data_IF_138175556220
#
_entry.id   IF_138175556220
#
_cell.length_a   1.000
_cell.length_b   1.000
_cell.length_c   1.000
_cell.angle_alpha   90.00
_cell.angle_beta   90.00
_cell.angle_gamma   90.00
#
_symmetry.space_group_name_H-M   'P 1'
#
loop_
_entity.id
_entity.type
_entity.pdbx_description
1 polymer ?
#
# COMPACT_ATOMS: atom_id res chain seq x y z
N UNK A 1 -9.09 -22.22 14.03
CA UNK A 1 -8.22 -21.70 12.73
C UNK A 1 -8.15 -20.41 12.42
N UNK A 2 -7.29 -19.64 11.56
CA UNK A 2 -7.22 -17.97 11.52
C UNK A 2 -8.46 -17.82 10.90
N UNK A 3 -8.84 -17.93 9.73
CA UNK A 3 -10.32 -18.14 9.65
C UNK A 3 -11.40 -17.89 10.73
N UNK A 4 -11.71 -18.96 11.41
CA UNK A 4 -12.55 -18.86 12.93
C UNK A 4 -12.15 -17.53 13.68
N UNK A 5 -10.67 -17.31 13.66
CA UNK A 5 -10.50 -16.38 14.55
C UNK A 5 -10.71 -14.85 14.20
N UNK A 6 -11.15 -14.76 13.14
CA UNK A 6 -11.78 -13.75 12.03
C UNK A 6 -13.33 -13.73 12.31
N UNK A 7 -13.61 -14.56 12.06
CA UNK A 7 -14.94 -14.54 12.09
C UNK A 7 -15.78 -14.14 13.58
N UNK A 8 -14.80 -14.37 14.69
CA UNK A 8 -15.71 -14.26 16.20
C UNK A 8 -14.86 -12.33 16.39
N UNK A 9 -14.06 -11.96 15.93
CA UNK A 9 -13.83 -11.06 16.05
C UNK A 9 -14.39 -9.98 15.09
N UNK A 10 -15.26 -10.25 14.02
CA UNK A 10 -16.04 -9.74 12.86
C UNK A 10 -17.20 -9.94 13.75
N UNK A 11 -18.16 -10.64 14.18
CA UNK A 11 -19.34 -10.79 15.09
C UNK A 11 -19.21 -9.87 16.37
N UNK A 12 -18.53 -9.87 16.61
CA UNK A 12 -18.08 -8.78 17.98
C UNK A 12 -18.15 -7.62 17.55
N UNK A 13 -17.68 -6.84 16.09
CA UNK A 13 -17.73 -5.87 15.85
C UNK A 13 -19.24 -5.25 15.24
N UNK A 14 -19.44 -6.12 14.66
CA UNK A 14 -21.08 -6.05 14.14
C UNK A 14 -21.68 -5.95 15.24
N UNK A 15 -21.81 -6.60 16.15
CA UNK A 15 -22.72 -6.52 17.51
C UNK A 15 -22.77 -5.58 18.51
N UNK A 16 -21.39 -4.83 18.35
CA UNK A 16 -21.26 -4.14 18.87
C UNK A 16 -21.30 -2.83 17.91
N UNK A 17 -22.08 -2.72 17.04
CA UNK A 17 -22.55 -1.70 15.78
C UNK A 17 -21.71 -1.11 15.22
N UNK A 18 -20.59 -1.80 14.66
CA UNK A 18 -19.69 -1.05 13.53
C UNK A 18 -20.34 -1.40 12.48
N UNK A 19 -20.51 -0.41 11.42
CA UNK A 19 -20.79 0.04 10.34
C UNK A 19 -19.83 -0.68 8.79
N UNK A 20 -18.54 -0.69 8.91
CA UNK A 20 -17.84 -1.52 8.34
C UNK A 20 -16.66 -2.17 8.85
N UNK A 21 -15.81 -3.18 8.46
CA UNK A 21 -15.03 -3.95 8.95
C UNK A 21 -13.89 -3.54 8.24
N UNK A 22 -12.61 -3.20 8.89
CA UNK A 22 -11.26 -2.78 8.06
C UNK A 22 -10.36 -4.03 8.84
N UNK A 23 -9.94 -4.77 7.33
CA UNK A 23 -8.83 -5.30 7.54
C UNK A 23 -7.52 -4.40 7.18
N UNK A 24 -6.62 -4.16 8.56
CA UNK A 24 -5.49 -3.35 8.37
C UNK A 24 -3.96 -4.26 8.23
N UNK A 25 -3.49 -3.30 7.72
CA UNK A 25 -2.08 -3.89 7.35
C UNK A 25 -1.16 -5.56 7.26
N UNK A 26 -2.41 -6.33 6.61
CA UNK A 26 -1.91 -7.45 6.33
C UNK A 26 -1.09 -7.51 4.79
N UNK A 27 -0.24 -9.40 5.05
CA UNK A 27 0.93 -9.11 4.72
C UNK A 27 0.95 -10.27 3.87
N UNK A 28 0.72 -11.29 3.96
CA UNK A 28 0.12 -12.62 3.18
C UNK A 28 -1.07 -13.23 2.69
N UNK A 29 -1.01 -13.68 1.29
CA UNK A 29 -2.27 -14.12 0.66
C UNK A 29 -3.23 -14.82 1.84
N UNK A 30 -2.74 -16.07 2.30
CA UNK A 30 -3.51 -16.41 3.03
C UNK A 30 -4.30 -15.86 4.05
N UNK A 31 -3.13 -15.21 4.84
CA UNK A 31 -4.08 -14.22 5.99
C UNK A 31 -5.28 -13.60 5.43
N UNK A 32 -5.31 -12.24 4.21
CA UNK A 32 -6.12 -12.17 3.35
C UNK A 32 -7.20 -12.94 3.37
N UNK A 33 -7.06 -14.01 2.41
CA UNK A 33 -8.02 -15.01 2.31
C UNK A 33 -9.31 -15.27 3.86
N UNK A 34 -8.51 -15.57 4.76
CA UNK A 34 -8.35 -16.06 5.48
C UNK A 34 -9.61 -14.93 6.76
N UNK A 35 -9.14 -13.82 6.59
CA UNK A 35 -9.22 -12.60 6.86
C UNK A 35 -11.07 -12.49 5.98
N UNK A 36 -11.10 -12.03 4.96
CA UNK A 36 -11.79 -11.95 4.19
C UNK A 36 -13.27 -12.77 4.23
N UNK A 37 -12.86 -14.29 4.14
CA UNK A 37 -13.47 -15.48 4.47
C UNK A 37 -14.50 -15.39 5.99
N UNK A 38 -13.47 -14.80 6.68
CA UNK A 38 -14.17 -15.09 8.27
C UNK A 38 -14.91 -13.80 8.47
N UNK A 39 -14.54 -12.05 7.74
CA UNK A 39 -15.35 -11.24 7.79
C UNK A 39 -16.90 -11.46 7.14
N UNK A 40 -17.03 -12.24 6.09
CA UNK A 40 -18.13 -12.10 5.42
C UNK A 40 -18.88 -12.99 6.57
N UNK A 41 -18.84 -13.07 7.47
CA UNK A 41 -19.97 -13.90 8.36
C UNK A 41 -20.84 -12.92 9.23
N UNK A 42 -20.05 -11.87 9.12
CA UNK A 42 -20.76 -10.28 10.21
C UNK A 42 -22.10 -9.95 9.11
N UNK A 43 -21.80 -10.00 7.61
CA UNK A 43 -22.96 -9.42 6.60
C UNK A 43 -22.41 -7.81 6.58
N UNK A 44 -21.23 -7.30 7.09
CA UNK A 44 -20.81 -5.98 6.68
C UNK A 44 -20.11 -5.76 5.77
N UNK A 45 -20.19 -4.28 5.54
CA UNK A 45 -19.05 -3.87 4.07
C UNK A 45 -17.77 -4.06 4.70
N UNK A 46 -16.60 -4.61 3.87
CA UNK A 46 -15.01 -5.41 4.18
C UNK A 46 -14.47 -3.77 3.27
N UNK A 47 -13.20 -3.47 4.03
CA UNK A 47 -12.10 -2.68 3.41
C UNK A 47 -10.92 -3.95 4.10
N UNK A 48 -9.92 -3.78 2.90
CA UNK A 48 -8.61 -4.26 3.23
C UNK A 48 -7.60 -3.46 2.82
N UNK A 49 -5.98 -3.52 3.68
CA UNK A 49 -4.98 -2.90 2.81
C UNK A 49 -4.31 -3.46 3.56
N UNK A 50 -3.15 -3.16 2.68
CA UNK A 50 -1.98 -3.68 2.83
C UNK A 50 -0.40 -3.44 2.91
N UNK A 51 0.39 -3.47 3.37
CA UNK A 51 1.78 -2.87 3.43
C UNK A 51 2.75 -3.63 2.77
N UNK A 52 2.88 -2.26 1.88
CA UNK A 52 4.11 -2.70 0.72
C UNK A 52 5.32 -2.29 1.41
N UNK A 53 6.44 -2.77 1.01
CA UNK A 53 7.50 -2.81 1.44
C UNK A 53 8.69 -2.28 0.07
N UNK A 54 10.26 -1.94 0.37
CA UNK A 54 11.24 -1.36 -0.80
C UNK A 54 10.90 -2.05 -1.75
N UNK A 55 10.53 -3.49 -2.01
CA UNK A 55 10.51 -4.44 -3.31
C UNK A 55 9.16 -4.50 -3.66
N UNK A 56 8.57 -2.99 -3.37
CA UNK A 56 6.91 -3.25 -3.89
C UNK A 56 6.19 -4.14 -4.09
N UNK A 57 6.35 -4.93 -2.64
CA UNK A 57 5.20 -6.03 -2.50
C UNK A 57 5.45 -5.89 -1.06
N UNK A 58 4.59 -6.72 -0.40
CA UNK A 58 4.40 -7.21 1.07
C UNK A 58 6.03 -7.69 1.72
N UNK A 59 5.90 -7.74 3.09
CA UNK A 59 7.28 -9.10 3.41
C UNK A 59 7.03 -10.10 3.03
N UNK A 60 5.60 -11.05 2.59
CA UNK A 60 5.38 -12.26 2.04
C UNK A 60 5.05 -12.53 0.73
N UNK A 61 5.49 -11.15 0.25
CA UNK A 61 5.83 -11.50 -1.60
C UNK A 61 4.79 -10.94 -2.38
N UNK A 62 3.53 -10.47 -1.67
CA UNK A 62 2.09 -10.37 -2.25
C UNK A 62 2.11 -8.45 -2.70
N UNK A 63 2.29 -8.59 -3.99
CA UNK A 63 2.56 -7.31 -4.82
C UNK A 63 0.77 -6.55 -4.94
N UNK A 64 0.77 -5.37 -5.26
CA UNK A 64 -0.76 -4.36 -5.18
C UNK A 64 -1.28 -4.96 -6.71
N UNK A 65 -0.68 -5.78 -7.60
CA UNK A 65 -1.30 -6.40 -8.49
C UNK A 65 -2.09 -7.79 -7.93
N UNK A 66 -1.37 -8.30 -7.32
CA UNK A 66 -2.10 -9.87 -6.94
C UNK A 66 -2.99 -9.20 -5.45
N UNK A 67 -3.13 -8.20 -5.21
CA UNK A 67 -4.58 -7.33 -3.70
C UNK A 67 -5.64 -7.10 -4.90
N UNK A 68 -5.14 -6.72 -6.26
CA UNK A 68 -6.83 -6.41 -7.01
C UNK A 68 -7.15 -7.51 -7.41
N UNK A 69 -6.35 -8.25 -7.99
CA UNK A 69 -6.66 -9.82 -8.76
C UNK A 69 -7.76 -10.52 -7.68
N UNK A 70 -7.20 -10.70 -6.10
CA UNK A 70 -8.06 -11.39 -5.39
C UNK A 70 -9.58 -10.58 -4.57
N UNK A 71 -9.31 -8.96 -4.77
CA UNK A 71 -10.49 -8.27 -4.42
C UNK A 71 -11.46 -8.50 -5.55
N UNK A 72 -11.08 -8.64 -6.44
CA UNK A 72 -12.02 -9.42 -7.99
C UNK A 72 -12.59 -10.68 -7.57
N UNK A 73 -11.64 -11.89 -7.87
CA UNK A 73 -11.97 -13.15 -7.32
C UNK A 73 -12.62 -14.00 -6.48
N UNK A 74 -12.28 -12.92 -5.14
CA UNK A 74 -12.63 -13.94 -3.55
C UNK A 74 -14.19 -13.52 -3.38
N UNK A 75 -14.81 -14.45 -3.37
CA UNK A 75 -16.49 -14.64 -2.94
C UNK A 75 -16.83 -13.13 -1.96
N UNK A 76 -16.10 -13.29 -0.68
CA UNK A 76 -16.52 -11.85 -0.56
C UNK A 76 -16.53 -10.63 -0.47
N UNK A 77 -15.87 -10.21 -1.75
CA UNK A 77 -14.88 -9.23 -2.58
C UNK A 77 -15.38 -7.52 -1.84
N UNK A 78 -14.30 -7.60 -0.93
CA UNK A 78 -14.22 -6.06 -0.45
C UNK A 78 -14.54 -5.09 -1.41
N UNK A 79 -15.09 -3.67 -0.22
CA UNK A 79 -15.74 -3.22 -1.08
C UNK A 79 -14.52 -1.19 -1.27
N UNK A 80 -13.83 -1.94 -0.31
CA UNK A 80 -12.49 -0.73 -0.77
C UNK A 80 -11.23 -1.91 -0.68
N UNK A 81 -10.01 -1.38 -1.33
CA UNK A 81 -9.05 -2.16 -1.05
C UNK A 81 -7.52 -0.69 -0.97
N UNK A 82 -6.40 -1.58 -0.82
CA UNK A 82 -5.37 -0.44 -1.33
C UNK A 82 -3.90 -0.68 -0.02
N UNK A 83 -3.27 -0.10 0.29
CA UNK A 83 -1.98 0.22 0.80
C UNK A 83 -2.50 1.30 2.00
N UNK A 84 -1.86 0.48 3.38
CA UNK A 84 -1.81 1.91 4.49
C UNK A 84 -0.21 1.13 5.13
N UNK A 85 -0.18 1.99 5.72
CA UNK A 85 1.64 2.43 6.53
C UNK A 85 2.51 1.91 5.27
N UNK A 86 3.50 1.18 5.65
CA UNK A 86 4.83 0.91 4.36
C UNK A 86 6.01 1.89 5.13
N UNK A 87 6.50 2.10 3.58
CA UNK A 87 7.65 2.69 3.77
C UNK A 87 7.11 4.51 4.23
N UNK A 88 6.69 5.00 3.59
CA UNK A 88 6.28 6.68 3.81
C UNK A 88 5.19 6.69 1.96
N UNK A 89 4.87 7.94 2.60
CA UNK A 89 3.86 8.43 1.39
C UNK A 89 3.98 8.47 0.31
N UNK A 90 5.16 8.31 -0.35
CA UNK A 90 5.65 8.36 -1.47
C UNK A 90 5.31 6.50 -2.22
N UNK A 91 5.74 5.63 -1.10
CA UNK A 91 5.38 4.04 -1.82
C UNK A 91 3.49 3.98 -1.86
N UNK A 92 2.79 4.40 -0.76
CA UNK A 92 1.64 4.03 -0.98
C UNK A 92 0.92 5.07 -1.87
N UNK A 93 1.51 6.30 -2.24
CA UNK A 93 1.06 6.41 -3.33
C UNK A 93 1.38 6.00 -4.65
N UNK A 94 2.21 5.39 -5.07
CA UNK A 94 2.93 4.26 -6.17
C UNK A 94 2.60 2.94 -5.92
N UNK A 95 2.21 2.90 -5.08
CA UNK A 95 0.73 1.80 -5.05
C UNK A 95 -0.34 1.91 -5.55
N UNK A 96 -0.90 2.89 -5.33
CA UNK A 96 -2.07 3.72 -5.48
C UNK A 96 -2.40 3.76 -7.09
N UNK A 97 -1.09 4.45 -7.91
CA UNK A 97 -0.84 4.37 -8.97
C UNK A 97 -0.88 2.97 -9.86
N UNK A 98 0.03 1.86 -9.23
CA UNK A 98 0.07 0.98 -9.96
C UNK A 98 -0.93 -0.06 -9.79
N UNK A 99 -2.19 -0.16 -8.64
CA UNK A 99 -3.64 -0.54 -8.58
C UNK A 99 -4.68 -0.26 -9.63
N UNK A 100 -4.36 1.26 -9.81
CA UNK A 100 -5.07 1.79 -10.52
C UNK A 100 -4.67 1.83 -12.06
N UNK A 101 -3.34 1.80 -12.49
CA UNK A 101 -3.27 1.23 -13.95
C UNK A 101 -3.86 -0.02 -14.07
N UNK A 102 -3.11 -1.15 -13.28
CA UNK A 102 -3.66 -2.30 -13.50
C UNK A 102 -5.20 -2.93 -13.84
N UNK A 103 -5.80 -1.75 -13.01
CA UNK A 103 -7.79 -2.03 -12.67
C UNK A 103 -8.57 -1.54 -14.25
N UNK A 104 -7.78 -0.32 -15.06
CA UNK A 104 -8.03 0.50 -15.96
C UNK A 104 -7.42 -0.74 -17.29
N UNK A 105 -6.33 -1.16 -17.19
CA UNK A 105 -5.95 -2.38 -17.97
C UNK A 105 -6.56 -3.94 -18.10
N UNK A 106 -7.30 -4.16 -17.49
CA UNK A 106 -8.35 -5.45 -16.85
C UNK A 106 -9.59 -5.01 -17.99
N UNK A 107 -9.40 -5.04 -19.14
CA UNK A 107 -11.18 -5.43 -19.76
C UNK A 107 -12.14 -6.62 -19.20
N UNK A 108 -11.47 -7.37 -18.20
CA UNK A 108 -12.32 -8.55 -18.25
C UNK A 108 -13.38 -7.84 -16.50
N UNK A 109 -13.07 -7.42 -15.95
CA UNK A 109 -13.38 -6.50 -14.65
C UNK A 109 -14.70 -5.61 -15.15
N UNK A 110 -15.71 -6.32 -14.23
CA UNK A 110 -17.30 -5.84 -14.48
C UNK A 110 -16.80 -4.35 -13.88
N UNK A 111 -17.17 -3.31 -14.39
CA UNK A 111 -16.51 -1.71 -14.32
C UNK A 111 -17.75 -1.51 -12.87
N UNK A 112 -18.61 -1.79 -12.52
CA UNK A 112 -19.15 -2.16 -10.85
C UNK A 112 -18.85 -3.18 -10.35
N UNK A 113 -17.24 -3.87 -10.24
CA UNK A 113 -16.92 -4.34 -9.45
C UNK A 113 -15.42 -4.02 -8.97
N UNK A 114 -15.15 -2.55 -9.28
CA UNK A 114 -13.75 -1.92 -9.26
C UNK A 114 -13.90 -1.49 -7.38
N UNK A 115 -12.76 -1.90 -6.52
CA UNK A 115 -13.20 -1.88 -5.33
C UNK A 115 -12.27 -0.25 -5.04
N UNK A 116 -13.04 0.59 -4.09
CA UNK A 116 -12.74 1.99 -3.69
C UNK A 116 -11.29 1.80 -3.15
N UNK A 117 -10.60 2.50 -3.92
CA UNK A 117 -8.59 2.69 -3.50
C UNK A 117 -8.47 3.38 -2.34
N UNK A 118 -8.26 2.78 -1.36
CA UNK A 118 -7.87 3.67 -0.16
C UNK A 118 -6.39 3.52 0.14
N UNK A 119 -5.91 4.85 0.46
CA UNK A 119 -3.85 5.07 0.43
C UNK A 119 -4.41 5.78 1.79
N UNK A 120 -3.70 5.22 3.11
CA UNK A 120 -3.10 5.26 4.49
C UNK A 120 -1.70 5.54 4.68
N UNK A 121 -0.83 6.49 4.34
CA UNK A 121 0.33 6.31 4.93
C UNK A 121 0.35 7.34 6.20
N UNK A 122 2.41 6.49 6.03
CA UNK A 122 2.58 6.62 7.75
C UNK A 122 2.41 8.50 7.61
N UNK A 123 3.04 9.16 8.48
CA UNK A 123 3.26 10.48 8.79
C UNK A 123 5.19 10.72 8.12
N UNK A 124 5.41 10.55 7.29
CA UNK A 124 6.89 10.67 7.03
C UNK A 124 7.46 9.41 7.00
N UNK A 125 8.80 8.96 7.46
CA UNK A 125 9.87 8.07 7.32
C UNK A 125 9.67 7.97 9.04
N UNK A 126 9.82 6.67 9.26
CA UNK A 126 10.00 6.40 11.16
C UNK A 126 11.56 6.15 11.38
N UNK A 127 12.39 7.26 12.22
CA UNK A 127 13.51 7.32 12.47
C UNK A 127 13.34 7.01 13.95
N UNK A 128 14.61 6.39 14.37
CA UNK A 128 14.77 5.97 16.09
C UNK A 128 15.83 7.35 16.50
N UNK A 129 15.16 8.03 17.30
CA UNK A 129 15.61 8.99 18.08
C UNK A 129 15.60 8.45 19.66
N UNK A 130 16.65 8.89 19.99
CA UNK A 130 16.41 8.58 21.61
C UNK A 130 15.65 7.68 21.99
N UNK A 131 15.86 6.37 21.52
CA UNK A 131 15.57 5.12 21.72
C UNK A 131 13.90 5.01 21.26
N UNK A 132 12.99 5.86 20.89
CA UNK A 132 12.02 5.68 20.37
C UNK A 132 11.72 6.16 19.02
N UNK A 133 10.80 5.69 18.29
CA UNK A 133 10.45 5.91 16.97
C UNK A 133 9.58 7.36 16.61
N UNK A 134 10.71 8.27 15.89
CA UNK A 134 9.97 9.75 15.46
C UNK A 134 9.56 9.60 14.27
N UNK A 135 8.34 9.94 13.90
CA UNK A 135 7.72 10.34 12.32
C UNK A 135 7.91 11.58 11.80
N UNK A 136 8.99 11.51 10.87
CA UNK A 136 9.50 12.75 10.73
C UNK A 136 8.44 13.89 9.18
N UNK A 137 7.06 12.79 9.12
CA UNK A 137 6.53 13.89 8.71
C UNK A 137 5.45 15.02 9.14
N UNK A 138 5.36 16.06 8.06
CA UNK A 138 4.83 17.42 8.73
C UNK A 138 3.22 17.37 8.21
N UNK A 139 2.24 18.34 8.40
CA UNK A 139 1.53 18.27 7.75
C UNK A 139 1.19 19.41 6.12
N UNK A 140 2.39 19.48 5.63
CA UNK A 140 2.35 19.93 4.40
C UNK A 140 2.65 19.23 3.62
N UNK A 141 3.61 18.22 4.05
CA UNK A 141 4.00 16.93 3.49
C UNK A 141 2.58 15.81 3.35
N UNK A 142 1.90 16.06 4.31
CA UNK A 142 0.89 15.42 4.61
C UNK A 142 -0.25 15.58 3.38
N UNK A 143 -0.67 17.10 3.87
CA UNK A 143 -1.37 17.83 2.06
C UNK A 143 -0.70 17.03 0.89
N UNK A 144 0.42 17.56 0.42
CA UNK A 144 0.66 16.85 -0.70
C UNK A 144 0.61 15.72 -0.97
N UNK A 145 0.64 14.50 0.01
CA UNK A 145 0.40 13.22 -0.09
C UNK A 145 -1.38 13.06 -0.43
N UNK A 146 -1.86 13.94 0.00
CA UNK A 146 -3.66 13.76 0.08
C UNK A 146 -4.12 13.99 -1.10
N UNK A 147 -3.52 14.92 -2.14
CA UNK A 147 -3.41 15.39 -3.29
C UNK A 147 -2.86 14.76 -4.39
N UNK A 148 -2.10 14.06 -3.87
CA UNK A 148 -1.25 12.73 -4.84
C UNK A 148 -2.02 11.75 -4.99
N UNK A 149 -2.41 11.30 -3.75
CA UNK A 149 -2.84 10.14 -3.36
C UNK A 149 -4.48 10.26 -4.15
N UNK A 150 -5.48 11.04 -4.32
CA UNK A 150 -6.53 11.87 -5.32
C UNK A 150 -6.21 11.90 -6.75
N UNK A 151 -5.01 11.84 -6.74
CA UNK A 151 -4.98 12.07 -8.73
C UNK A 151 -4.69 10.55 -8.81
N UNK A 152 -3.91 9.61 -7.34
CA UNK A 152 -3.53 8.43 -7.97
C UNK A 152 -4.95 7.56 -8.09
N UNK A 153 -5.79 8.33 -7.80
CA UNK A 153 -6.80 7.40 -8.00
C UNK A 153 -8.21 7.16 -6.51
N UNK A 154 -6.79 7.60 -4.85
CA UNK A 154 -7.49 7.37 -3.99
C UNK A 154 -9.22 7.52 -3.79
N UNK A 155 -9.97 6.65 -3.06
CA UNK A 155 -10.80 7.66 -2.31
C UNK A 155 -11.32 7.55 -1.33
N UNK A 156 -10.89 6.70 -0.64
CA UNK A 156 -10.36 6.76 1.11
C UNK A 156 -8.81 7.05 1.01
N UNK A 157 -8.64 8.51 1.88
CA UNK A 157 -7.08 8.95 1.80
C UNK A 157 -7.37 9.19 3.82
N UNK A 158 -6.13 8.87 4.16
CA UNK A 158 -6.07 9.10 5.97
C UNK A 158 -4.49 8.96 5.63
N UNK A 159 -3.62 8.53 7.15
CA UNK A 159 -2.77 8.32 7.63
C UNK A 159 -2.52 7.21 8.58
N UNK A 160 -1.92 6.73 8.88
CA UNK A 160 -1.13 5.30 9.72
C UNK A 160 -0.83 6.16 10.93
N UNK A 161 0.68 5.44 11.00
CA UNK A 161 1.55 5.58 12.00
C UNK A 161 1.99 6.96 11.95
N UNK A 162 2.17 8.26 12.81
CA UNK A 162 2.76 9.41 13.31
C UNK A 162 2.01 10.07 12.71
N UNK A 163 0.40 9.73 12.07
CA UNK A 163 -0.79 10.57 11.74
C UNK A 163 -1.07 11.21 13.08
N UNK A 164 -1.53 12.60 13.22
CA UNK A 164 -2.10 13.57 14.07
C UNK A 164 -3.01 13.54 13.56
N UNK A 165 -4.58 14.50 14.72
CA UNK A 165 -5.60 15.55 13.59
C UNK A 165 -4.81 16.71 13.10
N UNK A 166 -3.76 17.46 13.79
CA UNK A 166 -3.29 18.13 12.47
C UNK A 166 -3.30 17.94 11.46
N UNK A 167 -2.26 16.63 11.04
CA UNK A 167 -2.09 16.35 9.54
C UNK A 167 -3.30 15.70 9.13
N UNK A 168 -4.34 15.26 9.84
CA UNK A 168 -6.01 15.74 8.90
C UNK A 168 -6.48 16.32 8.68
N UNK A 169 -6.26 17.37 9.37
CA UNK A 169 -6.87 18.86 8.92
C UNK A 169 -5.98 19.46 7.50
N UNK A 170 -4.68 19.30 7.83
CA UNK A 170 -4.12 19.56 6.42
C UNK A 170 -4.36 18.63 5.67
N UNK A 171 -4.72 17.82 5.33
CA UNK A 171 -4.91 16.80 4.22
C UNK A 171 -6.47 16.97 4.04
N UNK A 172 -7.40 17.23 4.85
CA UNK A 172 -8.47 18.27 4.38
C UNK A 172 -8.57 19.29 3.65
N UNK A 173 -7.94 20.02 4.06
CA UNK A 173 -8.06 21.89 3.54
C UNK A 173 -7.43 21.63 2.52
N UNK A 174 -6.25 20.59 2.13
CA UNK A 174 -5.31 20.59 0.75
C UNK A 174 -6.39 19.85 -0.17
N UNK A 175 -7.18 18.68 0.36
CA UNK A 175 -8.28 17.93 -0.64
C UNK A 175 -9.47 19.05 -1.29
N UNK A 176 -10.27 19.82 -0.26
CA UNK A 176 -10.62 20.61 -0.38
C UNK A 176 -10.73 22.03 -1.68
N UNK A 177 -9.47 22.37 -1.25
CA UNK A 177 -9.01 23.12 -2.43
C UNK A 177 -8.27 22.61 -3.90
N UNK A 178 -8.53 21.24 -3.61
CA UNK A 178 -7.70 20.36 -4.75
C UNK A 178 -8.70 20.32 -6.01
N UNK A 179 -8.08 20.73 -7.05
CA UNK A 179 -8.90 20.31 -8.29
C UNK A 179 -7.81 19.21 -9.19
N UNK A 180 -8.56 18.38 -9.85
CA UNK A 180 -8.09 16.69 -10.03
C UNK A 180 -7.19 17.08 -11.19
N UNK A 181 -5.84 16.56 -10.54
CA UNK A 181 -4.70 16.62 -11.40
C UNK A 181 -4.67 15.21 -12.64
N UNK A 182 -3.89 14.88 -13.42
CA UNK A 182 -3.50 13.81 -14.02
C UNK A 182 -2.76 13.04 -13.09
N UNK A 183 -3.17 11.68 -13.60
CA UNK A 183 -2.66 10.45 -12.15
C UNK A 183 -0.57 11.08 -12.60
N UNK A 184 -0.20 10.27 -11.10
CA UNK A 184 1.34 10.88 -10.81
C UNK A 184 1.96 9.86 -11.76
N UNK A 185 3.52 10.30 -12.48
CA UNK A 185 4.50 9.58 -12.03
C UNK A 185 5.31 9.02 -11.37
N UNK A 186 6.10 8.72 -11.49
CA UNK A 186 7.69 8.43 -10.61
C UNK A 186 8.37 9.49 -9.56
N UNK A 187 8.55 10.51 -10.97
CA UNK A 187 9.29 11.45 -11.12
C UNK A 187 8.09 12.36 -10.45
N UNK A 188 7.10 12.75 -10.70
CA UNK A 188 5.96 13.75 -9.87
C UNK A 188 5.62 13.39 -8.56
N UNK A 189 5.70 11.93 -8.20
CA UNK A 189 5.70 11.71 -6.63
C UNK A 189 7.00 11.89 -5.87
N UNK A 190 8.36 11.72 -6.96
CA UNK A 190 9.42 11.74 -5.89
C UNK A 190 9.64 13.09 -5.60
N UNK A 191 9.59 13.86 -6.35
CA UNK A 191 9.62 15.44 -6.19
C UNK A 191 8.84 16.14 -5.50
N UNK A 192 7.74 15.70 -5.22
CA UNK A 192 7.11 16.23 -3.97
C UNK A 192 7.01 14.72 -2.60
N UNK A 193 7.13 14.00 -2.67
CA UNK A 193 7.10 13.12 -1.43
C UNK A 193 8.58 12.35 -0.94
N UNK A 194 9.10 12.97 -1.86
CA UNK A 194 10.63 11.98 -1.36
C UNK A 194 10.72 10.54 -2.34
N UNK A 195 11.78 10.41 -2.24
CA UNK A 195 12.32 8.76 -2.97
C UNK A 195 11.56 7.70 -2.79
N UNK A 196 11.12 7.26 -4.17
CA UNK A 196 10.54 5.88 -4.05
C UNK A 196 11.16 4.56 -4.50
N UNK A 197 10.96 3.89 -3.88
CA UNK A 197 11.61 2.08 -4.00
C UNK A 197 12.35 1.51 -5.40
N UNK A 198 13.45 1.26 -5.57
CA UNK A 198 13.25 0.45 -6.43
C UNK A 198 12.42 -0.36 -7.35
N UNK A 199 11.66 -1.40 -5.81
CA UNK A 199 10.42 -1.47 -6.51
C UNK A 199 8.94 -1.42 -7.13
N UNK A 200 9.07 -0.24 -6.15
CA UNK A 200 7.76 0.72 -6.77
C UNK A 200 8.11 1.53 -7.57
N UNK A 201 9.38 1.66 -8.45
CA UNK A 201 10.02 2.20 -9.68
C UNK A 201 9.63 1.07 -10.75
N UNK A 202 10.35 0.34 -10.34
CA UNK A 202 10.00 -0.72 -11.16
C UNK A 202 8.67 -1.14 -12.22
N UNK A 203 7.73 -1.25 -10.80
CA UNK A 203 6.51 -1.90 -11.23
C UNK A 203 5.92 -0.62 -11.52
N UNK A 204 6.06 0.81 -11.84
CA UNK A 204 5.40 1.16 -12.57
C UNK A 204 5.70 1.51 -13.47
N UNK A 205 6.48 1.07 -14.33
CA UNK A 205 7.15 0.91 -15.71
C UNK A 205 6.88 -0.50 -16.16
N UNK A 206 6.03 -1.25 -15.40
CA UNK A 206 5.75 -2.38 -15.95
C UNK A 206 6.80 -4.06 -15.91
N UNK A 207 7.23 -3.31 -14.82
CA UNK A 207 8.27 -4.17 -14.24
C UNK A 207 7.82 -5.64 -12.95
N UNK A 208 6.87 -6.53 -12.59
CA UNK A 208 6.54 -6.93 -11.65
C UNK A 208 7.73 -8.13 -11.28
N UNK A 209 8.36 -8.11 -11.62
CA UNK A 209 9.49 -9.67 -11.52
C UNK A 209 10.28 -9.25 -9.97
N UNK A 210 10.21 -10.06 -9.44
CA UNK A 210 11.48 -10.47 -8.34
C UNK A 210 12.66 -9.47 -8.54
N UNK A 211 13.10 -9.29 -9.23
CA UNK A 211 14.49 -8.66 -9.97
C UNK A 211 14.53 -7.75 -10.11
N UNK A 212 13.65 -6.82 -10.57
CA UNK A 212 13.26 -5.62 -10.92
C UNK A 212 13.37 -4.84 -9.65
N UNK A 213 12.44 -5.51 -8.28
CA UNK A 213 12.02 -5.32 -7.28
C UNK A 213 13.74 -5.53 -6.50
N UNK A 214 14.58 -5.77 -6.93
CA UNK A 214 15.89 -6.06 -5.80
C UNK A 214 16.69 -5.06 -5.93
N UNK A 215 17.45 -4.48 -4.90
CA UNK A 215 18.47 -3.29 -4.77
C UNK A 215 19.56 -3.65 -6.30
N UNK A 216 19.82 -4.99 -6.25
CA UNK A 216 20.82 -5.47 -7.26
C UNK A 216 20.71 -4.84 -8.91
N UNK A 217 19.23 -4.81 -8.71
CA UNK A 217 18.79 -3.76 -10.73
C UNK A 217 19.71 -3.12 -10.88
N UNK A 218 20.15 -2.17 -10.24
CA UNK A 218 21.28 -0.92 -10.49
C UNK A 218 22.54 -1.58 -10.27
N UNK A 219 23.14 -1.75 -11.11
CA UNK A 219 24.73 -2.13 -12.14
C UNK A 219 24.43 -3.60 -12.07
N UNK A 220 24.33 -3.73 -13.70
CA UNK A 220 25.31 -5.19 -14.07
C UNK A 220 27.09 -5.00 -14.20
N UNK A 221 27.82 -4.00 -13.04
CA UNK A 221 28.93 -4.33 -13.00
C UNK A 221 28.97 -5.30 -12.01
N UNK A 222 29.65 -6.50 -12.74
CA UNK A 222 30.14 -7.89 -11.86
C UNK A 222 30.85 -7.43 -10.91
N UNK A 223 30.76 -8.05 -9.81
CA UNK A 223 31.72 -7.57 -8.86
C UNK A 223 32.96 -8.67 -8.79
N UNK A 224 34.08 -8.28 -8.95
CA UNK A 224 35.47 -9.12 -9.13
C UNK A 224 35.35 -10.46 -8.33
N UNK A 225 35.39 -11.40 -8.73
CA UNK A 225 35.50 -12.77 -8.51
C UNK A 225 36.73 -12.89 -7.02
N UNK A 226 36.66 -12.60 -6.26
CA UNK A 226 37.80 -12.77 -5.24
C UNK A 226 38.41 -14.38 -5.47
N UNK A 227 39.46 -13.91 -6.13
CA UNK A 227 40.58 -14.93 -6.55
C UNK A 227 40.99 -15.82 -5.30
N UNK A 228 40.67 -17.08 -5.29
CA UNK A 228 40.72 -18.17 -4.77
C UNK A 228 42.47 -18.44 -4.13
N UNK A 229 42.92 -17.54 -3.35
CA UNK A 229 44.55 -18.14 -3.19
C UNK A 229 44.54 -19.60 -2.67
N UNK A 230 45.51 -20.14 -3.27
CA UNK A 230 46.19 -21.68 -3.70
C UNK A 230 47.10 -21.36 -2.64
N UNK A 231 47.41 -22.07 -1.25
CA UNK A 231 48.38 -22.08 -0.77
C UNK A 231 49.34 -23.16 -1.41
N UNK A 232 50.40 -23.17 -1.28
CA UNK A 232 51.19 -23.55 -2.17
C UNK A 232 52.07 -24.43 -0.94
N UNK A 233 52.46 -25.78 -0.82
CA UNK A 233 53.05 -26.39 -0.17
C UNK A 233 54.44 -26.07 -0.50
#
# INVERSE_FOLDING_TARGET
DATAAFAEQAQALADGGADILWLETLSSREELDAALQGAASAGLPVVCTLSFDTNGRTMMGFTPGDLLQLAHQHPASPQACGSNCGVGAAEVVASIVIISQLAEADDSAPADRLPLLVAKANCGIPEYVDGRIVYNGTPALMADYARLARDAGARIIGGCCGTTAEHIRAMRTALDQHQAGPRPDAEAIAACLGEISTGARAQLHGDFSIAGGSASGRDGKTRPARGRRRARA
#
